data_IF_320200928952
#
_entry.id   IF_320200928952
#
_cell.length_a   1.000
_cell.length_b   1.000
_cell.length_c   1.000
_cell.angle_alpha   90.00
_cell.angle_beta   90.00
_cell.angle_gamma   90.00
#
_symmetry.space_group_name_H-M   'P 1'
#
loop_
_entity.id
_entity.type
_entity.pdbx_description
1 polymer ?
#
# COMPACT_ATOMS: atom_id res chain seq x y z
N UNK A 1 8.12 40.46 -1.10
CA UNK A 1 6.98 39.72 -2.63
C UNK A 1 7.46 38.76 -2.61
N UNK A 2 6.14 37.99 -2.71
CA UNK A 2 6.95 36.31 -3.12
C UNK A 2 7.37 35.99 -4.47
N UNK A 3 8.43 35.77 -4.54
CA UNK A 3 9.51 35.37 -5.69
C UNK A 3 8.63 34.27 -7.08
N UNK A 4 8.60 34.96 -8.52
CA UNK A 4 8.01 33.96 -8.56
C UNK A 4 8.75 33.92 -10.28
N UNK A 5 8.78 32.62 -10.89
CA UNK A 5 9.37 32.36 -12.12
C UNK A 5 8.79 32.29 -12.96
N UNK A 6 8.81 31.71 -14.07
CA UNK A 6 8.28 31.73 -15.18
C UNK A 6 8.64 30.61 -16.19
N UNK A 7 8.53 29.45 -15.81
CA UNK A 7 9.18 28.03 -17.00
C UNK A 7 8.88 27.97 -17.82
N UNK A 8 9.14 26.96 -18.91
CA UNK A 8 8.77 25.94 -19.93
C UNK A 8 9.06 24.66 -19.40
N UNK A 9 8.02 23.89 -19.05
CA UNK A 9 7.71 22.39 -19.11
C UNK A 9 7.27 21.84 -20.00
N UNK A 10 7.78 21.20 -20.89
CA UNK A 10 7.28 19.91 -22.41
C UNK A 10 6.52 20.97 -22.66
N UNK A 11 6.93 21.94 -23.17
CA UNK A 11 6.09 23.76 -24.12
C UNK A 11 5.19 24.23 -23.11
N UNK A 12 5.17 23.86 -22.13
CA UNK A 12 3.76 24.86 -21.12
C UNK A 12 4.06 25.33 -20.25
N UNK A 13 3.98 26.57 -19.94
CA UNK A 13 4.34 27.81 -19.39
C UNK A 13 3.82 27.96 -18.14
N UNK A 14 4.69 27.65 -17.36
CA UNK A 14 3.91 27.44 -15.68
C UNK A 14 4.68 28.41 -14.55
N UNK A 15 3.87 29.38 -13.89
CA UNK A 15 4.56 30.10 -13.00
C UNK A 15 4.86 29.34 -11.77
N UNK A 16 5.86 28.98 -11.18
CA UNK A 16 6.89 28.36 -10.37
C UNK A 16 6.71 29.84 -9.01
N UNK A 17 6.52 30.09 -7.56
CA UNK A 17 6.53 30.57 -6.57
C UNK A 17 7.21 29.80 -5.45
N UNK A 18 8.05 30.29 -4.96
CA UNK A 18 8.25 30.25 -2.92
C UNK A 18 9.13 28.66 -3.19
N UNK A 19 10.22 29.24 -4.44
CA UNK A 19 11.08 28.35 -4.35
C UNK A 19 12.11 27.88 -3.57
N UNK A 20 12.41 28.60 -2.53
CA UNK A 20 13.39 28.54 -1.18
C UNK A 20 11.83 28.30 0.02
N UNK A 21 10.99 28.49 -0.18
CA UNK A 21 10.31 28.00 0.77
C UNK A 21 10.42 26.13 1.40
N UNK A 22 11.05 26.36 2.73
CA UNK A 22 11.32 24.98 3.84
C UNK A 22 10.32 24.58 3.69
N UNK A 23 9.82 23.28 3.23
CA UNK A 23 9.02 22.12 3.48
C UNK A 23 8.93 21.21 4.44
N UNK A 24 10.22 21.03 4.35
CA UNK A 24 10.92 20.11 5.31
C UNK A 24 11.66 20.45 6.34
N UNK A 25 11.21 21.08 7.34
CA UNK A 25 12.40 22.28 8.37
C UNK A 25 13.75 21.24 9.00
N UNK A 26 13.36 20.07 9.31
CA UNK A 26 14.25 18.89 9.84
C UNK A 26 15.30 18.84 9.19
N UNK A 27 15.03 18.88 7.51
CA UNK A 27 16.10 18.36 6.30
C UNK A 27 16.79 19.69 5.46
N UNK A 28 15.77 20.83 6.11
CA UNK A 28 15.97 22.02 5.45
C UNK A 28 15.30 21.79 3.72
N UNK A 29 14.81 20.95 3.52
CA UNK A 29 13.96 20.39 2.07
C UNK A 29 13.12 21.33 2.16
N UNK A 30 13.75 22.05 0.48
CA UNK A 30 12.83 23.77 0.12
C UNK A 30 11.98 22.62 -1.17
N UNK A 31 10.69 23.35 -1.65
CA UNK A 31 9.79 23.42 -2.52
C UNK A 31 10.79 23.43 -4.02
N UNK A 32 11.72 24.33 -4.14
CA UNK A 32 12.67 24.00 -5.59
C UNK A 32 13.17 22.28 -5.49
N UNK A 33 13.59 21.72 -4.30
CA UNK A 33 14.32 20.97 -4.37
C UNK A 33 12.87 19.32 -4.36
N UNK A 34 11.74 19.83 -4.03
CA UNK A 34 10.99 18.98 -4.16
C UNK A 34 10.30 18.79 -5.69
N UNK A 35 10.48 20.28 -6.41
CA UNK A 35 10.11 20.18 -7.70
C UNK A 35 11.22 19.66 -8.30
N UNK A 36 12.41 19.90 -8.35
CA UNK A 36 13.60 19.59 -8.87
C UNK A 36 13.21 17.48 -9.16
N UNK A 37 12.93 17.19 -7.85
CA UNK A 37 12.80 15.76 -7.50
C UNK A 37 11.76 15.38 -8.45
N UNK A 38 10.79 15.76 -8.73
CA UNK A 38 9.48 15.39 -9.52
C UNK A 38 9.56 15.37 -11.09
N UNK A 39 10.49 16.35 -11.43
CA UNK A 39 11.08 16.38 -12.42
C UNK A 39 11.90 15.62 -13.04
N UNK A 40 12.96 14.96 -12.22
CA UNK A 40 14.15 13.95 -12.63
C UNK A 40 13.60 12.57 -12.52
N UNK A 41 12.45 12.43 -11.72
CA UNK A 41 11.68 11.00 -11.29
C UNK A 41 10.32 11.04 -11.76
N UNK A 42 10.04 11.83 -12.94
CA UNK A 42 9.03 11.43 -14.09
C UNK A 42 8.76 10.60 -15.10
N UNK A 43 10.15 10.46 -15.89
CA UNK A 43 10.22 9.80 -16.82
C UNK A 43 9.46 8.04 -16.08
N UNK A 44 9.91 7.69 -15.02
CA UNK A 44 9.85 6.37 -14.18
C UNK A 44 7.93 6.72 -13.78
N UNK A 45 8.19 7.85 -12.95
CA UNK A 45 6.61 8.21 -12.00
C UNK A 45 5.53 8.04 -12.96
N UNK A 46 5.71 9.39 -13.89
CA UNK A 46 4.47 9.65 -14.91
C UNK A 46 3.53 8.14 -15.18
N UNK A 47 4.14 7.37 -15.86
CA UNK A 47 3.01 6.22 -16.50
C UNK A 47 2.44 5.56 -15.12
N UNK A 48 3.16 5.93 -14.19
CA UNK A 48 2.14 4.70 -12.93
C UNK A 48 0.93 5.80 -12.17
N UNK A 49 1.52 7.12 -12.73
CA UNK A 49 -0.31 7.80 -12.56
C UNK A 49 -0.90 8.78 -13.92
N UNK A 50 -0.16 7.96 -14.94
CA UNK A 50 -1.22 8.36 -15.91
C UNK A 50 -2.44 7.55 -15.91
N UNK A 51 -3.65 8.25 -16.43
CA UNK A 51 -5.20 7.92 -16.93
C UNK A 51 -5.47 7.21 -15.20
N UNK A 52 -4.70 7.55 -13.88
CA UNK A 52 -5.27 7.23 -12.60
C UNK A 52 -5.82 8.39 -11.96
N UNK A 53 -7.48 8.97 -11.78
CA UNK A 53 -7.81 9.67 -10.50
C UNK A 53 -6.85 9.55 -9.89
N UNK A 54 -6.57 11.03 -9.43
CA UNK A 54 -5.25 11.07 -8.54
C UNK A 54 -5.86 12.09 -6.91
N UNK A 55 -5.63 11.76 -5.88
CA UNK A 55 -6.08 12.37 -4.48
C UNK A 55 -4.34 13.29 -4.32
N UNK A 56 -4.96 14.53 -4.31
CA UNK A 56 -3.15 15.23 -4.08
C UNK A 56 -3.88 15.36 -2.25
N UNK A 57 -2.46 15.56 -1.29
CA UNK A 57 -2.17 15.93 -0.11
C UNK A 57 -1.58 17.23 0.00
N UNK A 58 -2.16 17.63 -0.03
CA UNK A 58 -1.35 19.22 -0.02
C UNK A 58 -0.88 20.25 1.10
N UNK A 59 0.28 20.44 1.27
CA UNK A 59 0.95 21.04 2.51
C UNK A 59 1.73 22.30 2.27
N UNK A 60 0.81 23.45 1.85
CA UNK A 60 1.18 24.32 1.40
C UNK A 60 2.62 25.09 2.21
N UNK A 61 2.30 25.12 3.76
CA UNK A 61 2.97 25.88 4.43
C UNK A 61 4.22 24.75 5.22
N UNK A 62 4.19 23.62 4.31
CA UNK A 62 5.86 22.60 4.68
C UNK A 62 4.60 21.15 5.87
N UNK A 63 5.56 20.33 6.06
CA UNK A 63 4.90 18.80 6.65
C UNK A 63 4.89 18.87 8.41
N UNK A 64 5.13 19.86 8.78
CA UNK A 64 4.73 19.92 9.99
C UNK A 64 3.51 21.38 10.61
N UNK A 65 2.77 21.83 9.28
CA UNK A 65 1.57 22.20 9.74
C UNK A 65 0.98 21.72 8.72
N UNK A 66 -0.30 22.56 8.94
CA UNK A 66 -1.83 22.03 8.30
C UNK A 66 -1.79 21.48 6.84
N UNK A 67 -2.41 20.36 6.67
CA UNK A 67 -2.99 19.68 5.10
C UNK A 67 -3.93 19.92 4.97
N UNK A 68 -4.23 19.04 3.73
CA UNK A 68 -5.47 19.16 3.04
C UNK A 68 -5.45 17.87 2.62
N UNK A 69 -6.78 17.22 2.28
CA UNK A 69 -6.69 16.21 1.02
C UNK A 69 -7.85 17.09 -0.17
N UNK A 70 -7.07 16.72 -1.01
CA UNK A 70 -7.79 17.54 -2.38
C UNK A 70 -8.13 16.00 -3.56
N UNK A 71 -9.33 16.04 -4.10
CA UNK A 71 -9.96 14.63 -5.01
C UNK A 71 -10.73 16.12 -5.87
N UNK A 72 -11.27 16.93 -5.99
CA UNK A 72 -11.82 17.85 -6.46
C UNK A 72 -10.97 18.81 -7.23
N UNK A 73 -10.69 19.05 -8.45
CA UNK A 73 -9.53 19.78 -9.58
C UNK A 73 -9.60 21.23 -8.97
N UNK A 74 -9.09 22.20 -8.73
CA UNK A 74 -9.01 23.39 -8.28
C UNK A 74 -9.54 23.88 -9.29
N UNK A 75 -10.13 25.28 -9.07
CA UNK A 75 -11.22 26.01 -10.17
C UNK A 75 -9.99 26.61 -10.90
N UNK A 76 -8.98 27.16 -10.92
CA UNK A 76 -7.90 27.53 -11.21
C UNK A 76 -6.95 27.19 -12.25
N UNK A 77 -7.20 25.67 -12.30
CA UNK A 77 -6.34 25.06 -12.66
C UNK A 77 -5.95 25.60 -14.11
N UNK A 78 -4.25 25.54 -15.13
CA UNK A 78 -4.91 25.62 -16.70
C UNK A 78 -5.76 24.72 -17.12
N UNK A 79 -6.01 25.23 -18.47
CA UNK A 79 -6.93 24.50 -19.29
C UNK A 79 -6.42 22.28 -19.86
N UNK A 80 -5.36 22.51 -19.63
CA UNK A 80 -4.49 21.64 -20.66
C UNK A 80 -4.48 20.75 -19.26
N UNK A 81 -4.00 21.24 -18.09
CA UNK A 81 -4.10 20.08 -17.11
C UNK A 81 -5.66 18.95 -17.07
N UNK A 82 -5.47 17.86 -17.84
CA UNK A 82 -6.69 17.07 -17.69
C UNK A 82 -7.43 16.44 -16.00
N UNK A 83 -8.97 16.28 -16.26
CA UNK A 83 -9.39 15.70 -15.31
C UNK A 83 -10.08 14.47 -16.02
N UNK A 84 -10.39 13.81 -15.21
CA UNK A 84 -12.16 12.53 -15.17
C UNK A 84 -13.15 13.10 -14.06
N UNK A 85 -14.28 12.90 -14.72
CA UNK A 85 -15.53 13.07 -13.64
C UNK A 85 -16.00 11.77 -13.39
N UNK A 86 -15.71 11.82 -12.11
CA UNK A 86 -16.40 10.82 -11.80
C UNK A 86 -17.19 10.82 -10.61
N UNK A 87 -18.41 9.72 -10.64
CA UNK A 87 -20.01 10.37 -9.74
C UNK A 87 -19.35 9.28 -8.03
N UNK A 88 -19.64 10.34 -7.39
CA UNK A 88 -18.92 10.52 -5.73
C UNK A 88 -20.70 9.76 -5.13
N UNK A 89 -20.75 8.71 -4.69
CA UNK A 89 -22.27 8.69 -4.59
C UNK A 89 -22.34 8.99 -2.89
N UNK A 90 -21.79 9.54 -1.85
CA UNK A 90 -21.45 9.63 -0.92
C UNK A 90 -21.76 11.55 -0.51
N UNK A 91 -20.99 11.78 -1.57
CA UNK A 91 -20.61 13.39 -2.07
C UNK A 91 -21.88 13.92 -2.78
N UNK A 92 -22.78 12.69 -3.48
CA UNK A 92 -24.04 13.24 -4.17
C UNK A 92 -23.43 13.97 -5.05
N UNK A 93 -22.83 13.61 -6.08
CA UNK A 93 -21.93 14.95 -7.10
C UNK A 93 -20.88 14.12 -7.53
N UNK A 94 -20.68 14.72 -8.57
CA UNK A 94 -19.53 14.42 -9.47
C UNK A 94 -18.14 15.09 -9.30
N UNK A 95 -16.92 14.31 -8.97
CA UNK A 95 -15.97 14.96 -8.52
C UNK A 95 -14.98 14.64 -9.74
N UNK A 96 -14.66 15.99 -9.85
CA UNK A 96 -13.06 16.05 -11.14
C UNK A 96 -11.83 15.70 -10.56
N UNK A 97 -11.48 14.22 -10.32
CA UNK A 97 -10.17 14.63 -10.38
C UNK A 97 -9.07 14.75 -11.53
N UNK A 98 -7.91 15.27 -11.08
CA UNK A 98 -6.83 15.37 -11.68
C UNK A 98 -6.19 14.30 -12.42
N UNK A 99 -5.78 14.06 -13.56
CA UNK A 99 -4.81 13.55 -14.28
C UNK A 99 -3.80 13.70 -14.15
N UNK A 100 -2.56 12.90 -13.44
CA UNK A 100 -0.99 13.65 -14.04
C UNK A 100 -0.80 12.72 -14.80
N UNK A 101 -0.88 13.07 -16.48
CA UNK A 101 -0.37 12.06 -17.45
C UNK A 101 0.66 12.89 -18.00
N UNK A 102 1.19 13.77 -17.95
CA UNK A 102 2.44 13.99 -18.56
C UNK A 102 3.32 15.20 -17.43
N UNK A 103 4.19 15.81 -17.75
CA UNK A 103 5.71 15.95 -17.21
C UNK A 103 4.69 17.65 -16.28
N UNK A 104 4.47 18.26 -17.39
CA UNK A 104 3.80 19.82 -16.84
C UNK A 104 2.86 19.14 -15.93
N UNK A 105 1.98 18.43 -16.02
CA UNK A 105 1.10 18.38 -14.72
C UNK A 105 1.64 18.18 -13.46
N UNK A 106 2.28 17.04 -13.28
CA UNK A 106 3.08 16.39 -12.02
C UNK A 106 3.81 17.61 -11.97
N UNK A 107 4.46 18.28 -12.44
CA UNK A 107 5.23 19.96 -12.05
C UNK A 107 4.56 20.88 -11.81
N UNK A 108 3.15 21.16 -12.13
CA UNK A 108 2.34 21.73 -11.60
C UNK A 108 1.33 21.20 -10.30
N UNK A 109 1.39 20.17 -9.99
CA UNK A 109 0.68 19.62 -9.42
C UNK A 109 1.81 19.63 -7.58
N UNK A 110 2.80 19.71 -8.06
CA UNK A 110 3.94 19.54 -7.35
C UNK A 110 4.06 20.78 -7.00
N UNK A 111 4.06 22.22 -8.10
CA UNK A 111 3.76 23.44 -7.15
C UNK A 111 2.87 24.15 -6.44
N UNK A 112 1.47 23.33 -6.21
CA UNK A 112 1.01 23.66 -5.53
C UNK A 112 0.94 23.11 -3.90
N UNK A 113 2.12 22.38 -3.77
CA UNK A 113 2.97 21.90 -2.73
C UNK A 113 2.09 20.20 -2.06
N UNK A 114 1.52 19.95 -2.93
CA UNK A 114 1.35 18.56 -3.47
C UNK A 114 2.18 17.62 -3.09
N UNK A 115 2.63 17.15 -1.46
CA UNK A 115 3.52 16.15 -1.46
C UNK A 115 3.27 15.50 -1.51
N UNK A 116 2.07 14.34 -1.10
CA UNK A 116 2.16 13.09 -1.05
C UNK A 116 0.63 12.92 -1.73
N UNK A 117 1.12 11.89 -3.55
CA UNK A 117 0.10 11.52 -4.52
C UNK A 117 -0.48 10.16 -4.05
N UNK A 118 -2.04 10.00 -3.87
CA UNK A 118 -2.32 8.82 -4.09
C UNK A 118 -3.72 8.66 -4.94
N UNK A 119 -2.70 7.89 -6.15
CA UNK A 119 -3.77 7.26 -7.51
C UNK A 119 -4.69 6.50 -7.12
N UNK A 120 -5.62 6.03 -7.59
CA UNK A 120 -6.37 5.01 -7.61
C UNK A 120 -6.30 3.86 -8.17
N UNK A 121 -6.22 2.81 -7.86
CA UNK A 121 -6.13 1.43 -8.04
C UNK A 121 -6.19 0.77 -9.97
N UNK A 122 -7.39 1.66 -10.33
CA UNK A 122 -8.16 1.49 -11.35
C UNK A 122 -7.70 3.03 -12.48
N UNK A 123 -7.94 2.79 -13.64
CA UNK A 123 -7.78 3.99 -14.73
C UNK A 123 -9.40 4.36 -14.84
N UNK A 124 -9.16 6.24 -14.60
CA UNK A 124 -10.46 7.11 -15.17
C UNK A 124 -11.54 6.29 -15.80
N UNK A 125 -10.91 5.47 -17.06
CA UNK A 125 -11.54 4.47 -18.06
C UNK A 125 -12.15 3.45 -17.50
N UNK A 126 -11.96 2.90 -16.40
CA UNK A 126 -12.68 1.62 -15.94
C UNK A 126 -12.99 2.11 -14.65
N UNK A 127 -12.76 2.66 -14.06
CA UNK A 127 -13.21 3.37 -12.50
C UNK A 127 -13.58 1.47 -11.38
N UNK A 128 -14.03 0.97 -12.09
CA UNK A 128 -14.49 -0.24 -11.21
C UNK A 128 -14.01 -1.73 -11.50
N UNK A 129 -12.98 -1.30 -12.59
CA UNK A 129 -12.13 -2.23 -12.36
C UNK A 129 -10.81 -1.69 -12.34
N UNK A 130 -10.02 -2.67 -11.22
CA UNK A 130 -8.96 -2.27 -10.96
C UNK A 130 -7.93 -2.83 -11.33
N UNK A 131 -6.21 -2.77 -12.34
CA UNK A 131 -5.27 -3.24 -12.39
C UNK A 131 -4.96 -3.92 -11.63
N UNK A 132 -4.83 -3.55 -10.53
CA UNK A 132 -3.98 -4.60 -9.51
C UNK A 132 -5.06 -4.81 -8.23
N UNK A 133 -4.15 -5.84 -7.09
CA UNK A 133 -4.81 -5.83 -5.93
C UNK A 133 -3.57 -5.49 -5.08
N UNK A 134 -3.55 -5.07 -4.07
CA UNK A 134 -2.68 -3.94 -2.86
C UNK A 134 -3.14 -4.55 -1.46
N UNK A 135 -1.96 -5.00 -0.91
CA UNK A 135 -1.77 -5.29 0.59
C UNK A 135 -0.91 -4.54 1.65
N UNK A 136 -1.20 -3.19 1.97
CA UNK A 136 -0.69 -2.18 3.07
C UNK A 136 -0.84 -3.02 4.00
N UNK A 137 0.78 -2.94 4.72
CA UNK A 137 1.13 -3.75 5.48
C UNK A 137 1.62 -2.75 6.56
N UNK A 138 0.63 -1.90 7.54
CA UNK A 138 0.73 -0.99 8.94
C UNK A 138 1.23 -2.08 10.04
N UNK A 139 2.53 -1.73 10.23
CA UNK A 139 2.65 -1.94 11.86
C UNK A 139 1.94 -0.99 13.10
N UNK A 140 1.58 -1.82 13.82
CA UNK A 140 1.14 -1.24 15.05
C UNK A 140 2.10 -1.15 16.43
N UNK A 141 2.61 -0.45 16.82
CA UNK A 141 4.00 0.03 17.42
C UNK A 141 3.69 -1.07 18.86
N UNK A 142 5.08 -1.08 19.33
CA UNK A 142 6.62 -1.38 18.75
C UNK A 142 6.74 -2.31 17.42
N UNK A 143 5.67 -2.57 16.90
CA UNK A 143 6.22 -3.50 15.28
C UNK A 143 6.61 -2.35 14.67
N UNK A 144 7.48 -2.39 13.40
CA UNK A 144 7.78 -1.41 12.38
C UNK A 144 7.76 -2.33 11.35
N UNK A 145 8.31 -1.86 9.96
CA UNK A 145 8.68 -2.59 8.64
C UNK A 145 9.49 -4.23 8.11
N UNK A 146 10.44 -4.04 9.71
CA UNK A 146 10.26 -5.68 9.60
C UNK A 146 9.72 -6.58 10.04
N UNK A 147 8.63 -6.35 10.70
CA UNK A 147 7.41 -7.32 11.39
C UNK A 147 7.02 -7.31 9.40
N UNK A 148 6.50 -6.19 9.03
CA UNK A 148 5.49 -6.14 7.51
C UNK A 148 6.39 -6.44 6.25
N UNK A 149 7.99 -6.72 6.97
CA UNK A 149 9.12 -7.20 5.84
C UNK A 149 8.80 -9.19 5.83
N UNK A 150 8.24 -9.43 7.31
CA UNK A 150 7.91 -10.77 7.55
C UNK A 150 6.65 -11.27 6.52
N UNK A 151 5.39 -10.08 7.00
CA UNK A 151 4.26 -10.65 6.33
C UNK A 151 3.79 -10.41 4.91
N UNK A 152 5.20 -9.54 4.21
CA UNK A 152 4.86 -9.15 3.05
C UNK A 152 5.63 -10.23 1.93
N UNK A 153 6.39 -11.31 2.80
CA UNK A 153 7.32 -12.43 2.80
C UNK A 153 5.92 -13.42 2.40
N UNK A 154 5.44 -13.71 3.44
CA UNK A 154 4.31 -14.65 3.06
C UNK A 154 3.27 -14.34 2.24
N UNK A 155 3.09 -13.02 1.97
CA UNK A 155 2.05 -12.55 1.20
C UNK A 155 2.94 -13.03 -0.06
N UNK A 156 4.22 -12.90 -0.24
CA UNK A 156 4.59 -13.01 -1.47
C UNK A 156 4.66 -14.43 -1.96
N UNK A 157 4.65 -15.52 -1.19
CA UNK A 157 4.68 -16.71 -0.70
C UNK A 157 3.46 -17.19 -1.04
N UNK A 158 2.44 -17.09 -0.54
CA UNK A 158 0.78 -17.30 -1.26
C UNK A 158 0.67 -16.80 -2.33
N UNK A 159 0.74 -16.07 -3.12
CA UNK A 159 0.74 -15.96 -4.48
C UNK A 159 1.85 -16.38 -5.88
N UNK A 160 2.96 -16.88 -5.08
CA UNK A 160 3.94 -17.32 -5.64
C UNK A 160 3.82 -18.76 -5.79
N UNK A 161 2.93 -19.22 -4.54
CA UNK A 161 2.45 -21.09 -4.64
C UNK A 161 1.01 -20.87 -5.86
N UNK A 162 0.30 -19.99 -6.51
CA UNK A 162 -0.11 -19.55 -7.50
C UNK A 162 -0.03 -19.34 -8.52
N UNK A 163 1.54 -19.17 -8.92
CA UNK A 163 2.44 -18.59 -9.77
C UNK A 163 2.16 -17.41 -10.31
N UNK A 164 1.86 -16.42 -9.19
CA UNK A 164 1.62 -15.18 -9.52
C UNK A 164 2.85 -14.03 -8.70
N UNK A 165 2.95 -13.34 -9.58
CA UNK A 165 4.27 -12.13 -9.38
C UNK A 165 3.83 -11.42 -8.08
N UNK A 166 4.44 -10.88 -7.60
CA UNK A 166 4.02 -9.61 -6.65
C UNK A 166 5.29 -8.89 -6.66
N UNK A 167 4.74 -7.22 -6.25
CA UNK A 167 5.79 -6.19 -6.00
C UNK A 167 6.32 -5.72 -4.71
N UNK A 168 7.36 -5.45 -4.38
CA UNK A 168 7.14 -4.68 -2.84
C UNK A 168 7.85 -3.66 -3.21
N UNK A 169 7.15 -2.40 -2.12
CA UNK A 169 7.35 -1.07 -1.90
C UNK A 169 7.63 -0.45 -0.37
N UNK A 170 8.31 0.41 -0.16
CA UNK A 170 8.32 0.59 1.12
C UNK A 170 7.07 1.62 0.92
N UNK A 171 6.08 2.17 1.86
CA UNK A 171 5.60 3.07 1.87
C UNK A 171 6.02 4.49 2.03
N UNK A 172 7.25 4.92 2.36
CA UNK A 172 7.95 5.51 2.81
C UNK A 172 7.67 6.23 4.27
N UNK A 173 7.15 5.93 5.53
CA UNK A 173 6.69 5.75 6.47
C UNK A 173 6.81 4.71 7.44
N UNK A 174 5.82 3.90 7.95
CA UNK A 174 6.58 3.09 8.63
C UNK A 174 6.16 1.25 8.31
N UNK A 175 5.65 1.28 7.01
CA UNK A 175 4.74 -0.25 6.45
C UNK A 175 5.43 -0.06 5.28
N UNK A 176 5.12 -1.28 4.93
CA UNK A 176 5.29 -2.13 3.47
C UNK A 176 4.04 -2.00 2.24
N UNK A 177 4.19 -2.24 1.35
CA UNK A 177 3.28 -2.43 0.62
C UNK A 177 3.58 -3.31 -0.82
N UNK A 178 2.85 -4.84 -0.38
CA UNK A 178 2.39 -5.62 -1.94
C UNK A 178 1.87 -5.49 -2.77
N UNK A 179 2.19 -5.35 -4.30
CA UNK A 179 1.40 -5.51 -5.13
C UNK A 179 1.33 -6.56 -6.09
N UNK A 180 -0.08 -7.04 -6.55
CA UNK A 180 -0.02 -7.86 -7.73
C UNK A 180 -0.55 -7.43 -8.74
N UNK A 181 -0.31 -6.91 -9.74
CA UNK A 181 -0.49 -6.86 -10.76
C UNK A 181 -1.72 -7.53 -11.57
N UNK A 182 -2.49 -7.04 -12.40
CA UNK A 182 -4.00 -8.39 -12.39
C UNK A 182 -3.99 -7.50 -13.86
N UNK A 183 -4.21 -6.41 -14.42
CA UNK A 183 -3.94 -6.09 -15.84
C UNK A 183 -5.04 -6.56 -17.03
N UNK A 184 -6.35 -7.37 -16.01
CA UNK A 184 -7.36 -8.40 -16.40
C UNK A 184 -8.61 -8.01 -16.37
N UNK A 185 -9.74 -8.32 -17.35
CA UNK A 185 -10.85 -7.69 -16.16
C UNK A 185 -11.15 -8.47 -15.21
N UNK A 186 -11.36 -7.84 -13.83
CA UNK A 186 -11.79 -7.87 -12.59
C UNK A 186 -12.84 -6.96 -11.89
N UNK A 187 -13.25 -7.03 -10.99
CA UNK A 187 -13.56 -5.86 -10.05
C UNK A 187 -13.43 -5.61 -8.52
N UNK A 188 -13.72 -4.63 -7.99
CA UNK A 188 -13.26 -4.44 -6.68
C UNK A 188 -14.65 -5.52 -5.61
N UNK A 189 -15.34 -5.92 -6.27
CA UNK A 189 -16.49 -7.07 -5.58
C UNK A 189 -15.36 -8.31 -5.51
N UNK A 190 -14.57 -8.61 -6.39
CA UNK A 190 -13.62 -10.05 -6.34
C UNK A 190 -12.06 -9.62 -5.90
N UNK A 191 -11.54 -8.30 -5.66
CA UNK A 191 -10.21 -8.22 -4.82
C UNK A 191 -10.51 -7.98 -3.98
N UNK A 192 -11.33 -7.48 -3.28
CA UNK A 192 -11.77 -6.92 -1.54
C UNK A 192 -11.72 -8.20 -1.18
N UNK A 193 -13.24 -9.16 -1.32
CA UNK A 193 -13.08 -10.10 -0.67
C UNK A 193 -11.97 -10.97 -0.47
N UNK A 194 -11.00 -11.57 -1.39
CA UNK A 194 -9.63 -11.90 -2.24
C UNK A 194 -8.89 -11.43 -0.80
N UNK A 195 -8.12 -9.95 -1.01
CA UNK A 195 -7.54 -9.64 -0.27
C UNK A 195 -8.05 -9.66 1.46
N UNK A 196 -9.10 -9.49 1.78
CA UNK A 196 -9.88 -10.02 3.25
C UNK A 196 -9.39 -11.59 3.53
N UNK A 197 -9.63 -12.58 2.50
CA UNK A 197 -9.45 -14.15 2.75
C UNK A 197 -7.91 -14.13 3.06
N UNK A 198 -7.10 -13.69 2.33
CA UNK A 198 -5.60 -13.83 2.86
C UNK A 198 -5.47 -13.18 3.68
N UNK A 199 -5.95 -11.66 4.25
CA UNK A 199 -5.52 -11.02 5.36
C UNK A 199 -6.02 -11.88 6.47
N UNK A 200 -7.34 -12.90 6.82
CA UNK A 200 -7.84 -14.24 7.76
C UNK A 200 -6.81 -14.84 7.58
N UNK A 201 -6.14 -15.26 6.54
CA UNK A 201 -5.81 -16.66 6.65
C UNK A 201 -3.88 -16.33 7.32
N UNK A 202 -3.37 -15.26 6.61
CA UNK A 202 -2.77 -14.66 7.63
C UNK A 202 -2.83 -15.01 9.24
N UNK A 203 -3.81 -14.20 9.29
CA UNK A 203 -4.05 -13.82 10.91
C UNK A 203 -4.43 -14.74 11.41
N UNK A 204 -4.95 -16.00 11.25
CA UNK A 204 -4.99 -17.76 11.67
C UNK A 204 -3.86 -18.22 11.98
N UNK A 205 -2.92 -18.23 10.97
CA UNK A 205 -1.90 -18.72 10.20
C UNK A 205 -1.01 -18.28 11.46
N UNK A 206 -0.68 -16.93 11.79
CA UNK A 206 -0.03 -16.07 12.28
C UNK A 206 -0.65 -15.17 13.47
N UNK A 207 -1.73 -15.57 14.14
CA UNK A 207 -1.89 -14.50 15.03
C UNK A 207 -1.57 -13.47 16.39
N UNK A 208 -0.07 -13.86 16.51
CA UNK A 208 0.88 -13.07 17.45
C UNK A 208 1.59 -12.09 16.37
N UNK A 209 1.57 -12.02 15.06
CA UNK A 209 2.29 -11.10 14.79
C UNK A 209 1.05 -10.25 13.68
N UNK A 210 -0.02 -11.12 13.34
CA UNK A 210 -1.20 -10.43 11.91
C UNK A 210 -2.06 -9.96 12.94
N UNK A 211 -2.61 -8.90 12.29
CA UNK A 211 -4.34 -8.27 12.59
C UNK A 211 -5.00 -8.42 11.30
N UNK A 212 -6.20 -8.61 10.83
CA UNK A 212 -7.32 -8.32 9.61
C UNK A 212 -8.50 -7.52 10.48
N UNK A 213 -8.95 -7.10 11.75
CA UNK A 213 -9.54 -6.16 12.11
C UNK A 213 -9.03 -4.95 12.12
N UNK A 214 -10.12 -4.33 11.76
CA UNK A 214 -9.51 -2.25 11.35
C UNK A 214 -9.10 -2.34 12.74
N UNK A 215 -10.01 -2.30 13.63
CA UNK A 215 -9.46 -1.51 15.29
C UNK A 215 -8.29 -1.42 15.33
N UNK A 216 -7.37 -0.29 16.01
CA UNK A 216 -6.81 0.66 16.30
C UNK A 216 -6.22 -0.23 17.51
N UNK A 217 -6.89 -0.90 18.34
CA UNK A 217 -6.84 -0.95 19.69
C UNK A 217 -5.90 -2.40 19.82
N UNK A 218 -6.46 -3.54 18.70
CA UNK A 218 -5.86 -4.60 18.54
C UNK A 218 -4.58 -5.13 17.68
N UNK A 219 -3.87 -3.64 16.92
CA UNK A 219 -2.69 -3.58 16.85
C UNK A 219 -1.34 -3.75 16.92
N UNK A 220 -1.45 -3.00 18.53
CA UNK A 220 -0.23 -3.15 19.03
C UNK A 220 1.18 -4.56 19.46
N UNK A 221 1.98 -4.36 19.15
CA UNK A 221 3.01 -5.72 18.77
C UNK A 221 2.33 -6.34 17.09
N UNK A 222 1.93 -5.98 16.76
CA UNK A 222 0.69 -6.63 15.27
C UNK A 222 1.08 -5.85 14.04
N UNK A 223 1.13 -6.27 12.96
CA UNK A 223 0.95 -6.34 11.44
C UNK A 223 -0.49 -6.40 11.15
N UNK A 224 -1.20 -5.12 10.69
CA UNK A 224 -2.20 -4.78 10.34
C UNK A 224 -1.89 -5.01 8.81
N UNK A 225 -2.78 -6.08 7.96
CA UNK A 225 -3.24 -6.05 6.81
C UNK A 225 -4.19 -5.58 6.41
N UNK A 226 -4.08 -4.35 5.73
CA UNK A 226 -5.00 -3.98 5.36
C UNK A 226 -5.92 -4.19 4.19
N UNK A 227 -6.61 -4.96 4.03
CA UNK A 227 -7.27 -5.88 2.72
C UNK A 227 -8.10 -4.28 2.11
N UNK A 228 -8.85 -2.99 2.85
CA UNK A 228 -9.57 -2.01 2.80
C UNK A 228 -9.18 -1.30 1.48
N UNK A 229 -7.99 -1.24 1.26
CA UNK A 229 -7.15 -0.40 0.01
C UNK A 229 -7.84 -0.78 -0.99
N UNK A 230 -8.19 -1.93 -0.89
CA UNK A 230 -8.51 -2.57 -2.46
C UNK A 230 -9.97 -2.56 -2.45
N UNK A 231 -10.40 -1.04 -2.62
CA UNK A 231 -11.64 -0.26 -2.68
C UNK A 231 -11.83 0.98 -4.12
N UNK A 232 -13.04 0.85 -4.70
CA UNK A 232 -13.03 2.09 -5.65
C UNK A 232 -13.02 3.51 -4.89
N UNK A 233 -13.30 3.76 -4.15
CA UNK A 233 -13.69 4.81 -3.30
C UNK A 233 -12.08 5.32 -2.44
N UNK A 234 -11.25 4.89 -2.60
CA UNK A 234 -9.69 4.89 -1.76
C UNK A 234 -8.89 4.49 -2.83
N UNK A 235 -7.91 5.48 -2.49
CA UNK A 235 -6.26 5.48 -2.97
C UNK A 235 -5.23 5.55 -2.43
N UNK A 236 -4.46 5.22 -2.65
CA UNK A 236 -2.99 4.26 -2.01
C UNK A 236 -1.51 5.51 -2.51
N UNK A 237 -0.88 5.44 -1.82
CA UNK A 237 0.03 6.37 -1.76
C UNK A 237 0.99 5.68 -2.73
N UNK A 238 1.18 6.67 -4.35
CA UNK A 238 2.10 6.11 -5.34
C UNK A 238 3.53 5.80 -5.04
N UNK A 239 4.20 4.94 -6.07
CA UNK A 239 5.49 4.75 -5.83
C UNK A 239 5.87 5.94 -6.43
N UNK A 240 7.13 6.22 -5.51
CA UNK A 240 8.23 7.73 -5.78
C UNK A 240 7.00 8.75 -5.45
N UNK A 241 5.92 8.70 -4.59
CA UNK A 241 5.73 10.08 -4.12
C UNK A 241 6.26 10.32 -2.96
N UNK A 242 6.66 11.61 -2.34
CA UNK A 242 7.22 12.12 -1.23
C UNK A 242 5.95 11.49 0.05
N UNK A 243 6.63 11.54 1.19
CA UNK A 243 5.77 11.15 2.44
C UNK A 243 5.87 12.57 3.20
N UNK A 244 4.98 12.72 4.02
CA UNK A 244 4.98 14.39 4.94
C UNK A 244 5.28 13.68 6.21
N UNK A 245 6.30 13.47 6.61
CA UNK A 245 7.35 13.35 7.51
C UNK A 245 8.27 14.01 7.77
N UNK A 246 9.30 13.95 9.08
CA UNK A 246 9.73 14.70 9.04
C UNK A 246 10.76 15.05 8.26
N UNK A 247 11.46 14.24 7.45
CA UNK A 247 12.84 14.04 6.34
C UNK A 247 11.70 13.92 5.10
N UNK A 248 12.23 14.15 4.19
CA UNK A 248 11.59 14.21 2.66
C UNK A 248 11.77 12.01 2.23
N UNK A 249 11.13 11.60 2.85
CA UNK A 249 10.98 9.88 2.66
C UNK A 249 10.29 10.02 1.79
N UNK A 250 10.35 8.98 1.19
CA UNK A 250 9.72 8.35 -0.49
C UNK A 250 9.05 6.78 -0.63
N UNK A 251 8.21 6.72 -0.97
CA UNK A 251 7.07 5.25 -1.40
C UNK A 251 8.15 4.51 -2.54
N UNK A 252 8.91 3.93 -1.62
CA UNK A 252 10.06 3.46 -2.88
C UNK A 252 9.83 1.52 -3.54
N UNK A 253 9.82 1.60 -4.66
CA UNK A 253 9.67 0.25 -5.06
C UNK A 253 11.39 -0.39 -4.66
N UNK A 254 11.44 -1.99 -4.00
CA UNK A 254 12.59 -2.50 -3.43
C UNK A 254 12.09 -3.67 -4.47
N UNK A 255 13.19 -4.75 -3.98
CA UNK A 255 13.65 -5.95 -4.97
C UNK A 255 13.51 -6.85 -3.08
N UNK A 256 12.54 -7.95 -3.67
CA UNK A 256 12.41 -8.95 -2.72
C UNK A 256 13.53 -9.49 -1.95
N UNK A 257 15.25 -9.37 -2.43
CA UNK A 257 16.29 -10.01 -1.90
C UNK A 257 16.65 -8.83 -0.70
N UNK A 258 16.16 -7.34 -1.01
CA UNK A 258 16.46 -5.95 -0.24
C UNK A 258 15.08 -6.16 1.67
N UNK A 259 14.75 -6.97 1.17
CA UNK A 259 13.07 -7.10 1.68
C UNK A 259 13.82 -8.42 2.89
N UNK A 260 14.13 -9.44 2.50
CA UNK A 260 14.96 -10.07 3.01
C UNK A 260 16.01 -10.18 3.60
N UNK A 261 16.84 -9.24 3.27
CA UNK A 261 18.27 -8.91 3.87
C UNK A 261 17.98 -7.71 5.04
N UNK A 262 16.64 -6.89 4.83
CA UNK A 262 16.38 -6.11 6.09
C UNK A 262 15.83 -7.13 7.01
N UNK A 263 15.02 -7.86 6.70
CA UNK A 263 13.79 -8.86 7.86
C UNK A 263 15.72 -9.57 8.22
N UNK A 264 16.55 -9.76 7.63
CA UNK A 264 17.41 -11.13 8.06
C UNK A 264 19.04 -9.92 9.38
N UNK A 265 19.05 -9.01 9.24
CA UNK A 265 19.57 -7.76 9.85
C UNK A 265 18.72 -7.57 11.09
N UNK A 266 17.39 -7.41 10.80
CA UNK A 266 16.48 -6.49 12.05
C UNK A 266 17.32 -4.91 11.78
N UNK A 267 17.29 -4.75 10.44
CA UNK A 267 17.70 -3.45 10.60
C UNK A 267 16.58 -2.76 9.54
N UNK A 268 15.84 -1.72 10.53
CA UNK A 268 14.59 -1.05 9.67
C UNK A 268 15.42 0.27 8.48
N UNK A 269 16.28 0.34 8.55
CA UNK A 269 16.75 1.67 8.30
C UNK A 269 17.26 1.16 6.68
N UNK A 270 17.21 -0.18 6.42
CA UNK A 270 17.61 -0.57 5.14
C UNK A 270 16.42 -0.47 4.42
N UNK A 271 15.29 0.04 4.77
CA UNK A 271 14.35 0.28 4.13
C UNK A 271 13.65 1.45 3.98
N UNK A 272 14.34 2.49 4.61
CA UNK A 272 14.19 4.07 4.19
C UNK A 272 15.13 4.92 3.57
N UNK A 273 14.34 5.69 2.04
CA UNK A 273 14.95 6.40 1.22
C UNK A 273 14.41 7.50 1.24
N UNK A 274 15.52 8.38 1.38
CA UNK A 274 14.82 10.13 0.87
C UNK A 274 14.77 10.11 -0.58
N UNK A 275 14.54 11.28 -1.14
CA UNK A 275 14.40 11.29 -2.65
C UNK A 275 16.05 11.57 -3.18
N UNK A 276 16.91 12.30 -2.50
CA UNK A 276 18.33 11.90 -3.35
C UNK A 276 18.47 10.08 -3.54
N UNK A 277 18.10 9.56 -2.86
CA UNK A 277 18.68 7.81 -2.78
C UNK A 277 17.93 7.11 -3.56
N UNK A 278 16.24 7.97 -3.71
CA UNK A 278 15.55 6.93 -4.43
C UNK A 278 15.56 7.85 -6.05
N UNK A 279 16.56 8.79 -6.24
CA UNK A 279 16.78 9.60 -7.81
C UNK A 279 18.52 8.35 -8.71
N UNK A 280 19.29 8.27 -7.35
CA UNK A 280 20.13 7.18 -7.54
C UNK A 280 19.99 5.56 -7.75
N UNK A 281 19.09 5.23 -7.01
CA UNK A 281 18.54 4.20 -7.16
C UNK A 281 17.91 3.98 -8.78
N UNK A 282 17.46 4.82 -9.04
CA UNK A 282 16.54 4.92 -10.53
C UNK A 282 17.10 5.12 -11.70
N UNK A 283 18.36 5.90 -11.29
CA UNK A 283 19.44 5.74 -12.27
C UNK A 283 19.98 4.27 -12.62
N UNK A 284 20.43 3.94 -11.64
CA UNK A 284 20.99 2.25 -11.39
C UNK A 284 19.92 1.23 -11.66
N UNK A 285 18.97 0.97 -11.36
CA UNK A 285 18.08 0.15 -11.49
C UNK A 285 17.10 0.29 -12.23
N UNK A 286 16.36 1.31 -12.91
CA UNK A 286 15.59 1.48 -13.32
C UNK A 286 14.63 1.53 -12.56
N UNK A 287 12.76 1.40 -13.46
CA UNK A 287 11.90 1.24 -12.89
C UNK A 287 11.89 -0.26 -12.32
N UNK A 288 12.01 -0.46 -11.02
CA UNK A 288 11.69 -1.79 -10.77
C UNK A 288 10.14 -1.89 -10.65
N UNK A 289 9.35 -0.67 -10.89
CA UNK A 289 7.55 -1.27 -10.49
C UNK A 289 6.95 -1.49 -12.18
N UNK A 290 7.92 -1.26 -12.81
CA UNK A 290 7.45 -0.99 -14.43
C UNK A 290 6.40 -2.55 -14.78
N UNK A 291 6.98 -3.96 -14.66
CA UNK A 291 6.33 -4.71 -14.32
C UNK A 291 4.68 -4.67 -14.41
N UNK A 292 4.26 -3.81 -12.95
CA UNK A 292 2.68 -3.51 -12.59
C UNK A 292 2.29 -3.11 -13.37
N UNK A 293 2.40 -2.19 -14.54
CA UNK A 293 1.60 -1.81 -15.54
C UNK A 293 1.40 -2.42 -16.44
N UNK A 294 1.89 -3.09 -17.05
CA UNK A 294 1.55 -4.18 -17.91
C UNK A 294 1.52 -6.02 -17.71
N UNK A 295 2.17 -6.53 -16.47
CA UNK A 295 2.02 -7.71 -16.38
C UNK A 295 0.61 -8.45 -15.64
N UNK A 296 0.06 -9.10 -17.01
CA UNK A 296 -1.61 -9.67 -16.78
C UNK A 296 -1.39 -10.59 -16.09
N UNK A 297 -2.43 -10.93 -15.28
CA UNK A 297 -2.48 -12.10 -13.72
C UNK A 297 -3.84 -12.11 -13.32
N UNK A 298 -4.46 -13.30 -13.31
CA UNK A 298 -5.92 -13.39 -13.01
C UNK A 298 -5.70 -13.97 -11.74
N UNK A 299 -6.27 -13.50 -10.90
CA UNK A 299 -6.46 -14.20 -9.45
C UNK A 299 -7.22 -15.27 -9.83
N UNK A 300 -6.84 -16.10 -8.42
CA UNK A 300 -7.61 -17.63 -8.07
C UNK A 300 -8.57 -17.39 -7.82
N UNK A 301 -9.98 -18.73 -8.34
CA UNK A 301 -10.96 -18.31 -7.26
C UNK A 301 -11.19 -19.12 -6.13
N UNK A 302 -11.84 -18.40 -5.41
CA UNK A 302 -11.65 -18.41 -3.83
C UNK A 302 -12.04 -19.61 -3.00
N UNK A 303 -12.62 -20.47 -3.62
CA UNK A 303 -12.70 -21.60 -3.68
C UNK A 303 -11.66 -22.75 -3.53
N UNK A 304 -10.27 -22.59 -4.25
CA UNK A 304 -9.17 -23.27 -4.31
C UNK A 304 -8.02 -22.75 -2.71
N UNK A 305 -8.47 -21.34 -2.25
CA UNK A 305 -7.53 -21.11 -1.30
C UNK A 305 -8.06 -21.93 0.43
N UNK A 306 -9.88 -22.20 0.11
CA UNK A 306 -10.16 -23.40 1.35
C UNK A 306 -10.09 -24.68 1.16
N UNK A 307 -9.92 -24.79 -0.44
CA UNK A 307 -9.20 -26.75 -0.28
C UNK A 307 -8.02 -26.70 -0.34
N UNK A 308 -6.82 -25.91 -0.78
CA UNK A 308 -5.83 -26.04 0.01
C UNK A 308 -5.23 -26.25 1.34
N UNK A 309 -5.97 -26.02 2.23
CA UNK A 309 -6.15 -26.88 3.42
C UNK A 309 -6.54 -28.07 3.35
N UNK A 310 -5.72 -29.28 2.83
CA UNK A 310 -6.40 -30.41 2.77
C UNK A 310 -5.25 -31.02 4.40
N UNK A 311 -5.58 -31.91 5.33
CA UNK A 311 -4.85 -32.17 6.66
C UNK A 311 -4.30 -33.34 6.18
N UNK A 312 -2.77 -33.26 5.75
CA UNK A 312 -1.67 -34.36 5.52
C UNK A 312 -2.05 -35.15 7.12
N UNK A 313 -2.53 -36.13 7.14
CA UNK A 313 -2.43 -37.89 7.76
C UNK A 313 -1.07 -37.65 8.20
N UNK A 314 -1.00 -37.15 9.71
CA UNK A 314 0.03 -37.86 10.96
C UNK A 314 -0.50 -38.61 12.13
N UNK A 315 -0.67 -39.64 11.47
CA UNK A 315 -0.59 -40.74 12.69
C UNK A 315 -0.99 -40.78 14.21
N UNK A 316 -2.21 -41.10 13.99
CA UNK A 316 -2.73 -41.97 14.89
C UNK A 316 -1.93 -42.57 16.11
N UNK A 317 -1.88 -41.82 16.57
CA UNK A 317 -0.73 -42.50 17.97
C UNK A 317 -1.18 -41.72 19.48
N UNK A 318 -1.99 -41.23 19.56
CA UNK A 318 -2.85 -40.54 20.90
C UNK A 318 -4.24 -40.85 20.99
N UNK A 319 -5.04 -42.08 21.04
CA UNK A 319 -6.18 -42.14 20.92
C UNK A 319 -6.75 -43.99 22.38
N UNK A 320 -5.60 -43.83 22.72
CA UNK A 320 -5.96 -45.27 23.91
C UNK A 320 -4.86 -45.22 25.09
N UNK A 321 -5.12 -44.05 25.53
CA UNK A 321 -5.12 -43.45 27.37
C UNK A 321 -5.66 -42.80 28.00
N UNK A 322 -7.11 -42.91 27.82
CA UNK A 322 -7.71 -42.58 29.43
C UNK A 322 -9.56 -43.22 28.87
N UNK A 323 -9.51 -44.48 29.28
CA UNK A 323 -10.88 -44.80 29.97
C UNK A 323 -11.00 -45.17 31.13
N UNK A 324 -11.64 -44.38 32.12
CA UNK A 324 -12.12 -44.71 33.58
C UNK A 324 -12.38 -46.48 33.96
N UNK A 325 -11.73 -46.69 35.20
CA UNK A 325 -11.88 -48.14 35.68
C UNK A 325 -13.41 -48.22 36.21
N UNK A 326 -14.64 -49.15 36.16
CA UNK A 326 -15.57 -49.03 36.72
C UNK A 326 -15.65 -49.67 38.08
N UNK A 327 -15.89 -48.73 39.40
CA UNK A 327 -15.89 -49.47 40.79
C UNK A 327 -16.90 -50.42 40.37
N UNK A 328 -15.92 -51.43 41.49
CA UNK A 328 -16.80 -52.68 41.74
C UNK A 328 -18.09 -52.04 43.26
N UNK A 329 -19.54 -52.85 42.84
CA UNK A 329 -20.21 -53.08 43.78
C UNK A 329 -19.95 -54.08 44.89
N UNK A 330 -19.70 -53.36 45.83
CA UNK A 330 -20.14 -54.43 47.07
C UNK A 330 -21.41 -55.28 47.67
N UNK A 331 -21.42 -56.02 47.67
CA UNK A 331 -22.59 -57.16 47.79
C UNK A 331 -23.13 -56.89 49.85
N UNK A 332 -24.55 -56.18 49.59
CA UNK A 332 -24.98 -56.46 50.89
C UNK A 332 -25.36 -57.97 50.87
N UNK A 333 -25.19 -58.15 52.48
CA UNK A 333 -25.32 -59.43 52.84
C UNK A 333 -26.50 -59.85 53.74
N UNK A 334 -27.71 -60.34 52.91
CA UNK A 334 -29.22 -60.68 53.63
C UNK A 334 -28.85 -61.58 54.58
N UNK A 335 -28.70 -61.64 55.79
CA UNK A 335 -29.45 -62.26 57.21
C UNK A 335 -30.54 -62.23 57.47
N UNK A 336 -31.32 -63.43 57.16
CA UNK A 336 -32.68 -63.71 57.62
C UNK A 336 -32.39 -64.35 59.13
N UNK A 337 -33.93 -64.37 59.63
CA UNK A 337 -34.74 -65.20 60.81
C UNK A 337 -33.94 -65.06 62.24
N UNK A 338 -34.49 -64.83 63.02
CA UNK A 338 -36.15 -65.19 63.73
C UNK A 338 -36.26 -64.08 64.45
#
# INVERSE_FOLDING_TARGET
>A
MPTSTIVEVAGRKLKLSNLEKILYPAAGFTKGQMLDFYVRIAPVLVPHLAGRPLTMKRYPEGVDQEFFFEKNAPMHRPDWVKTAPIWSGSNRRTIHFILANDLATLVWIANLASIELHPSLSLAAQIATPTMIVFDLDPGPPANIIQCAQVGLWVRDIFAHFSLQSFPKTSGSKGLQVYVPLNTPTSYGQTKPFAHAVARLLEHEHPHLVVSDMKKAVRTNKVFVDWSQNDEHKTTISIYSLRARERPTVSTPVTWDEVESALRKKDPQRLVFESKDVLSRVDQMGDLFGPVLTLKQKLPQLAGLAASSEPEESITLAAQADRPRPKRKAAARQRRKV
#
